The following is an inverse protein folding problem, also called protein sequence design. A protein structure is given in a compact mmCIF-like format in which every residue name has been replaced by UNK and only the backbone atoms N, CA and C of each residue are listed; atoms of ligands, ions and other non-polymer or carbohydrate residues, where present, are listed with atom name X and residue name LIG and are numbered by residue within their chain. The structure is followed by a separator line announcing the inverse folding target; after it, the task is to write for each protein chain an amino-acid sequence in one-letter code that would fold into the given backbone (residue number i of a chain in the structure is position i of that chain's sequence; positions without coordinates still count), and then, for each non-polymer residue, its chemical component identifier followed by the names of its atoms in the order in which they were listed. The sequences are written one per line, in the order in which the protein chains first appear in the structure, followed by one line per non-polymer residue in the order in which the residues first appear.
data_IF_735468538081
#
_entry.id   IF_735468538081
#
_cell.length_a   1.000
_cell.length_b   1.000
_cell.length_c   1.000
_cell.angle_alpha   90.00
_cell.angle_beta   90.00
_cell.angle_gamma   90.00
#
_symmetry.space_group_name_H-M   'P 1'
#
loop_
_entity.id
_entity.type
_entity.pdbx_description
1 polymer ?
#
# COMPACT_ATOMS: atom_id res chain seq x y z
N UNK A 1 -32.03 7.81 5.75
CA UNK A 1 -32.05 8.16 4.09
C UNK A 1 -30.83 7.74 3.50
N UNK A 2 -29.57 8.69 4.08
CA UNK A 2 -28.17 8.48 3.51
C UNK A 2 -27.42 6.90 3.95
N UNK A 3 -27.72 6.90 5.28
CA UNK A 3 -27.59 5.28 5.95
C UNK A 3 -27.57 4.40 5.25
N UNK A 4 -29.00 4.41 4.95
CA UNK A 4 -29.98 3.43 4.12
C UNK A 4 -29.45 2.70 2.60
N UNK A 5 -29.40 4.46 2.09
CA UNK A 5 -28.46 4.04 0.58
C UNK A 5 -27.22 3.38 0.62
N UNK A 6 -26.36 3.35 1.68
CA UNK A 6 -25.25 2.65 1.88
C UNK A 6 -25.06 1.70 2.01
N UNK A 7 -26.29 1.09 2.87
CA UNK A 7 -25.79 -0.45 3.05
C UNK A 7 -26.37 -1.52 1.45
N UNK A 8 -27.08 -0.68 0.63
CA UNK A 8 -27.52 -1.50 -0.51
C UNK A 8 -26.29 -1.99 -1.61
N UNK A 9 -25.15 -0.77 -1.53
CA UNK A 9 -24.49 -0.96 -2.13
C UNK A 9 -22.81 -1.93 -1.29
N UNK A 10 -22.83 -2.36 -0.28
CA UNK A 10 -22.22 -2.67 0.43
C UNK A 10 -22.25 -3.97 0.29
N UNK A 11 -20.79 -4.90 0.13
CA UNK A 11 -20.48 -6.10 -0.21
C UNK A 11 -19.72 -6.98 1.25
N UNK A 12 -19.72 -7.79 1.68
CA UNK A 12 -19.23 -8.53 2.64
C UNK A 12 -17.63 -8.73 1.39
N UNK A 13 -16.22 -8.53 2.14
CA UNK A 13 -14.77 -8.95 2.20
C UNK A 13 -15.30 -9.88 1.10
N UNK A 14 -15.44 -10.93 1.73
CA UNK A 14 -14.81 -12.06 0.84
C UNK A 14 -15.10 -11.97 -0.64
N UNK A 15 -16.18 -11.26 -1.04
CA UNK A 15 -16.61 -11.37 -2.46
C UNK A 15 -15.78 -10.95 -2.97
N UNK A 16 -14.21 -9.92 -2.67
CA UNK A 16 -13.55 -9.42 -3.77
C UNK A 16 -12.59 -10.60 -3.23
N UNK A 17 -12.20 -11.22 -2.39
CA UNK A 17 -10.80 -12.18 -1.92
C UNK A 17 -10.98 -14.03 -1.87
N UNK A 18 -11.92 -14.57 -2.31
CA UNK A 18 -12.54 -16.04 -2.09
C UNK A 18 -11.08 -16.23 -3.28
N UNK A 19 -10.93 -16.24 -4.08
CA UNK A 19 -10.13 -16.66 -5.24
C UNK A 19 -8.65 -16.43 -4.69
N UNK A 20 -8.28 -15.43 -3.95
CA UNK A 20 -6.94 -15.42 -3.44
C UNK A 20 -6.42 -16.70 -2.62
N UNK A 21 -7.09 -17.65 -1.60
CA UNK A 21 -6.12 -18.77 -1.04
C UNK A 21 -5.71 -19.98 -1.76
N UNK A 22 -6.50 -19.81 -3.34
CA UNK A 22 -6.00 -20.55 -4.81
C UNK A 22 -4.97 -20.16 -5.51
N UNK A 23 -4.78 -19.14 -5.45
CA UNK A 23 -3.65 -18.00 -6.34
C UNK A 23 -2.22 -18.32 -5.06
N UNK A 24 -2.62 -17.99 -4.28
CA UNK A 24 -1.32 -18.09 -3.27
C UNK A 24 -1.02 -19.65 -2.99
N UNK A 25 -1.68 -20.38 -3.29
CA UNK A 25 -1.80 -21.56 -3.10
C UNK A 25 -0.65 -22.28 -4.91
N UNK A 26 -1.19 -21.41 -5.51
CA UNK A 26 -0.70 -22.33 -7.16
C UNK A 26 0.49 -21.29 -7.33
N UNK A 27 0.70 -19.86 -6.61
CA UNK A 27 2.10 -19.52 -7.09
C UNK A 27 3.11 -19.85 -5.98
N UNK A 28 2.72 -20.40 -4.82
CA UNK A 28 4.08 -21.16 -4.01
C UNK A 28 4.97 -22.25 -4.41
N UNK A 29 3.45 -23.25 -4.82
CA UNK A 29 3.98 -24.05 -5.71
C UNK A 29 5.09 -24.36 -7.01
N UNK A 30 4.58 -23.34 -7.72
CA UNK A 30 5.43 -23.23 -8.62
C UNK A 30 6.39 -22.47 -8.09
N UNK A 31 7.05 -21.86 -7.47
CA UNK A 31 7.72 -21.38 -6.68
C UNK A 31 9.04 -21.53 -5.72
N UNK A 32 8.05 -23.28 -5.40
CA UNK A 32 8.62 -24.33 -4.82
C UNK A 32 9.11 -23.85 -3.33
N UNK A 33 8.10 -22.70 -2.71
CA UNK A 33 7.87 -22.31 -1.34
C UNK A 33 6.28 -22.74 -0.60
N UNK A 34 6.29 -22.68 0.67
CA UNK A 34 5.09 -23.63 1.30
C UNK A 34 4.81 -22.24 2.34
N UNK A 35 3.19 -22.11 1.67
CA UNK A 35 2.77 -20.81 2.35
C UNK A 35 1.45 -21.00 2.50
N UNK A 36 0.88 -20.68 3.72
CA UNK A 36 -0.67 -20.44 3.96
C UNK A 36 -1.18 -19.09 4.06
N UNK A 37 -2.02 -19.02 3.11
CA UNK A 37 -3.29 -17.43 3.27
C UNK A 37 -4.07 -17.47 4.38
N UNK A 38 -4.09 -16.31 5.44
CA UNK A 38 -5.19 -16.40 6.41
C UNK A 38 -6.26 -15.08 6.15
N UNK A 39 -7.69 -15.07 6.49
CA UNK A 39 -8.40 -13.97 5.41
C UNK A 39 -8.77 -13.72 6.42
N UNK A 40 -8.49 -12.43 7.72
CA UNK A 40 -9.52 -12.41 8.62
C UNK A 40 -10.44 -10.88 8.65
N UNK A 41 -11.78 -11.20 9.04
CA UNK A 41 -12.63 -10.21 8.25
C UNK A 41 -13.43 -10.22 7.18
N UNK A 42 -13.69 -10.88 6.73
CA UNK A 42 -14.76 -11.87 5.46
C UNK A 42 -15.65 -11.09 5.32
N UNK A 43 -16.47 -10.66 6.67
CA UNK A 43 -17.69 -10.73 7.02
C UNK A 43 -17.72 -8.80 6.76
N UNK A 44 -16.48 -8.34 6.86
CA UNK A 44 -16.62 -7.01 6.60
C UNK A 44 -17.00 -6.33 5.54
N UNK A 45 -18.10 -5.42 5.95
CA UNK A 45 -18.68 -4.77 4.36
C UNK A 45 -17.66 -3.57 4.09
N UNK A 46 -17.69 -3.77 2.32
CA UNK A 46 -17.27 -3.05 1.65
C UNK A 46 -17.68 -2.54 0.86
N UNK A 47 -18.00 -0.82 0.07
CA UNK A 47 -18.66 -0.11 -0.87
C UNK A 47 -17.81 -1.18 -2.05
N UNK A 48 -19.11 -1.74 -3.01
CA UNK A 48 -18.75 -2.68 -3.76
C UNK A 48 -17.63 -2.15 -5.11
N UNK A 49 -17.65 -0.59 -5.09
CA UNK A 49 -16.65 0.14 -6.32
C UNK A 49 -15.40 0.27 -5.80
N UNK A 50 -15.07 0.18 -4.35
CA UNK A 50 -13.84 -0.11 -3.56
C UNK A 50 -13.33 -1.54 -3.68
N UNK A 51 -14.37 -2.16 -3.80
CA UNK A 51 -14.37 -4.07 -3.11
C UNK A 51 -13.25 -4.24 -5.04
N UNK A 52 -14.13 -3.79 -6.05
CA UNK A 52 -13.36 -3.86 -7.35
C UNK A 52 -12.19 -3.40 -7.47
N UNK A 53 -11.55 -2.48 -7.01
CA UNK A 53 -10.69 -1.74 -7.13
C UNK A 53 -9.66 -1.76 -6.08
N UNK A 54 -9.72 -2.56 -5.71
CA UNK A 54 -8.74 -2.78 -4.68
C UNK A 54 -8.17 -3.97 -4.78
N UNK A 55 -9.00 -4.90 -5.60
CA UNK A 55 -8.34 -6.31 -5.77
C UNK A 55 -7.29 -6.63 -6.59
N UNK A 56 -6.97 -5.71 -7.29
CA UNK A 56 -5.59 -5.78 -8.33
C UNK A 56 -4.50 -5.72 -7.26
N UNK A 57 -4.39 -4.04 -6.55
CA UNK A 57 -3.65 -3.83 -5.14
C UNK A 57 -3.41 -5.00 -4.31
N UNK A 58 -4.66 -5.85 -3.57
CA UNK A 58 -3.90 -7.22 -3.03
C UNK A 58 -3.74 -7.92 -3.37
N UNK A 59 -4.35 -8.28 -4.55
CA UNK A 59 -3.11 -9.30 -5.77
C UNK A 59 -1.67 -9.36 -5.66
N UNK A 60 -1.56 -8.03 -6.35
CA UNK A 60 -0.28 -7.51 -6.53
C UNK A 60 0.52 -7.63 -5.05
N UNK A 61 0.44 -7.31 -4.23
CA UNK A 61 1.03 -7.18 -3.04
C UNK A 61 1.12 -8.69 -2.17
N UNK A 62 -0.07 -9.78 -2.48
CA UNK A 62 -0.02 -11.11 -2.48
C UNK A 62 1.33 -11.91 -3.31
N UNK A 63 0.76 -11.58 -4.36
CA UNK A 63 2.48 -11.98 -5.28
C UNK A 63 3.96 -11.34 -4.54
N UNK A 64 3.86 -10.40 -4.13
CA UNK A 64 5.11 -9.51 -4.23
C UNK A 64 5.94 -10.52 -2.54
N UNK A 65 4.65 -10.59 -1.51
CA UNK A 65 4.78 -11.37 -0.61
C UNK A 65 5.30 -12.46 -0.61
N UNK A 66 4.65 -13.39 -1.95
CA UNK A 66 5.72 -14.69 -2.00
C UNK A 66 6.89 -15.11 -2.79
N UNK A 67 6.39 -13.80 -3.62
CA UNK A 67 7.40 -14.41 -5.38
C UNK A 67 9.07 -13.69 -4.14
N UNK A 68 8.82 -12.60 -3.34
CA UNK A 68 10.15 -11.52 -3.03
C UNK A 68 10.25 -12.45 -1.30
N UNK A 69 8.99 -11.77 -0.98
CA UNK A 69 8.82 -11.82 0.98
C UNK A 69 9.29 -12.70 1.17
N UNK A 70 8.83 -14.03 0.67
CA UNK A 70 8.57 -15.36 1.60
C UNK A 70 10.27 -16.14 1.15
N UNK A 71 10.81 -16.57 2.08
CA UNK A 71 11.52 -17.65 2.14
C UNK A 71 11.11 -18.61 1.41
N UNK A 72 12.56 -19.48 1.27
CA UNK A 72 12.07 -20.98 1.00
C UNK A 72 12.01 -21.92 2.10
N UNK A 73 11.34 -23.34 2.34
CA UNK A 73 11.40 -23.89 3.41
C UNK A 73 12.23 -24.38 4.46
N UNK A 74 13.52 -24.46 3.69
CA UNK A 74 14.43 -25.34 4.33
C UNK A 74 15.47 -23.48 4.42
N UNK A 75 15.41 -22.33 4.04
CA UNK A 75 15.79 -21.32 4.61
C UNK A 75 15.29 -20.78 5.89
N UNK A 76 14.02 -20.70 5.38
CA UNK A 76 12.83 -20.79 7.42
C UNK A 76 13.56 -21.51 8.39
N UNK A 77 14.11 -22.56 8.14
CA UNK A 77 13.93 -23.92 9.38
C UNK A 77 15.22 -23.32 9.89
N UNK A 78 16.57 -22.79 8.61
CA UNK A 78 17.50 -22.38 9.21
C UNK A 78 18.04 -21.35 9.85
N UNK A 79 16.65 -20.18 9.59
CA UNK A 79 16.37 -19.01 10.39
C UNK A 79 15.56 -18.89 11.49
N UNK A 80 15.59 -20.11 12.30
CA UNK A 80 14.54 -20.88 12.90
C UNK A 80 13.24 -20.42 13.01
N UNK A 81 11.91 -19.99 11.59
CA UNK A 81 11.31 -19.99 11.82
C UNK A 81 10.55 -21.62 11.42
N UNK A 82 9.37 -21.38 11.70
CA UNK A 82 8.15 -22.67 11.00
C UNK A 82 8.39 -22.46 9.34
N UNK A 83 8.62 -23.91 9.19
CA UNK A 83 8.95 -24.87 7.67
C UNK A 83 7.67 -23.66 6.51
N UNK A 84 6.62 -24.00 6.84
CA UNK A 84 5.23 -23.10 6.33
C UNK A 84 5.51 -21.57 6.53
N UNK A 85 5.12 -20.62 5.61
CA UNK A 85 4.95 -19.20 6.13
C UNK A 85 3.81 -18.34 5.39
N UNK A 86 2.97 -17.57 6.64
CA UNK A 86 2.32 -17.44 6.94
C UNK A 86 2.10 -15.75 6.28
N UNK A 87 0.86 -15.56 5.58
CA UNK A 87 0.38 -14.36 4.90
C UNK A 87 -0.65 -13.94 5.58
N UNK A 88 -1.09 -13.32 6.29
CA UNK A 88 -2.43 -12.63 6.97
C UNK A 88 -2.88 -11.47 5.90
N UNK A 89 -4.60 -11.34 5.57
CA UNK A 89 -4.99 -10.33 4.85
C UNK A 89 -5.93 -10.08 6.03
N UNK A 90 -6.29 -8.98 6.54
CA UNK A 90 -7.23 -8.75 7.54
C UNK A 90 -7.97 -7.62 6.78
N UNK A 91 -9.15 -7.22 7.00
CA UNK A 91 -10.01 -6.08 6.77
C UNK A 91 -11.07 -6.01 8.18
N UNK A 92 -10.99 -4.21 8.46
CA UNK A 92 -11.85 -4.23 9.52
C UNK A 92 -12.36 -2.75 9.41
N UNK A 93 -12.96 -2.27 9.79
CA UNK A 93 -13.55 -0.48 10.11
C UNK A 93 -12.85 -0.40 10.98
N UNK A 94 -12.49 0.71 11.21
CA UNK A 94 -11.77 1.67 12.35
C UNK A 94 -11.81 3.19 11.57
N UNK A 95 -12.68 3.90 12.73
CA UNK A 95 -12.70 5.29 12.90
C UNK A 95 -13.55 5.35 12.02
N UNK A 96 -14.87 4.99 11.02
CA UNK A 96 -15.56 5.25 10.07
C UNK A 96 -14.72 5.27 8.85
N UNK A 97 -13.25 4.11 8.71
CA UNK A 97 -12.81 4.12 7.37
C UNK A 97 -12.83 2.95 7.61
N UNK A 98 -12.21 2.01 6.14
CA UNK A 98 -12.25 0.11 6.19
C UNK A 98 -10.47 0.90 6.19
N UNK A 99 -10.21 -0.21 6.99
CA UNK A 99 -8.67 -0.55 7.08
C UNK A 99 -8.41 -2.30 6.73
N UNK A 100 -7.24 -2.06 5.73
CA UNK A 100 -7.01 -3.44 5.16
C UNK A 100 -5.42 -3.78 5.48
N UNK A 101 -5.22 -4.59 5.84
CA UNK A 101 -3.66 -5.15 6.74
C UNK A 101 -3.22 -6.40 5.93
N UNK A 102 -2.36 -6.09 5.29
CA UNK A 102 -1.58 -7.00 4.32
C UNK A 102 -0.29 -7.61 5.14
N UNK A 103 -0.12 -8.71 5.84
CA UNK A 103 1.33 -8.85 6.78
C UNK A 103 1.88 -10.19 6.18
N UNK A 104 3.08 -9.97 6.09
CA UNK A 104 3.75 -11.89 6.03
C UNK A 104 4.96 -11.99 7.03
N UNK A 105 4.94 -13.23 7.44
CA UNK A 105 6.31 -13.72 7.77
C UNK A 105 7.63 -13.87 7.30
N UNK A 106 7.67 -13.04 5.77
CA UNK A 106 8.92 -13.75 5.34
C UNK A 106 10.15 -13.14 5.51
N UNK A 107 11.21 -12.36 5.04
CA UNK A 107 12.34 -11.79 5.07
C UNK A 107 12.46 -10.52 5.68
N UNK A 108 11.25 -9.98 5.60
CA UNK A 108 11.28 -8.36 5.20
C UNK A 108 12.04 -7.79 3.96
N UNK A 109 12.58 -6.24 4.76
CA UNK A 109 13.25 -5.60 4.19
C UNK A 109 14.17 -4.78 3.86
N UNK A 110 15.83 -5.14 3.54
CA UNK A 110 16.80 -4.24 3.91
C UNK A 110 16.87 -3.29 3.88
N UNK A 111 16.90 -2.12 4.94
CA UNK A 111 16.58 -0.70 4.85
C UNK A 111 17.65 -0.29 4.07
N UNK A 112 19.24 -1.02 4.62
CA UNK A 112 20.56 -0.41 4.08
C UNK A 112 20.97 -0.51 2.60
N UNK A 113 20.15 -2.07 2.28
CA UNK A 113 20.18 -1.58 0.68
C UNK A 113 19.10 -1.21 0.01
N UNK A 114 17.99 -0.79 0.88
CA UNK A 114 17.37 0.56 -0.16
C UNK A 114 18.10 1.88 0.30
N UNK A 115 18.96 2.79 1.28
CA UNK A 115 19.72 3.14 1.33
C UNK A 115 20.70 3.14 0.48
N UNK A 116 21.48 2.22 0.51
CA UNK A 116 22.71 1.82 -0.74
C UNK A 116 21.92 2.41 -2.22
N UNK A 117 21.21 1.68 -2.36
CA UNK A 117 20.37 2.04 -3.73
C UNK A 117 19.82 3.83 -4.01
N UNK A 118 18.83 4.01 -3.20
CA UNK A 118 18.79 5.61 -3.17
C UNK A 118 20.03 6.37 -3.27
N UNK A 119 20.94 6.17 -3.02
CA UNK A 119 22.21 6.88 -2.98
C UNK A 119 22.75 6.77 -4.52
N UNK A 120 23.06 5.74 -4.82
CA UNK A 120 23.73 4.82 -6.13
C UNK A 120 22.64 5.65 -7.54
N UNK A 121 21.26 5.65 -7.10
CA UNK A 121 20.05 6.51 -8.09
C UNK A 121 20.62 7.76 -8.20
N UNK A 122 21.18 8.09 -7.58
CA UNK A 122 21.24 9.74 -6.97
C UNK A 122 19.85 10.48 -6.39
N UNK A 123 19.28 9.85 -5.78
CA UNK A 123 17.67 10.21 -5.51
C UNK A 123 17.88 10.80 -4.50
N UNK A 124 18.50 10.99 -3.49
CA UNK A 124 19.56 11.17 -2.44
C UNK A 124 20.58 11.39 -2.07
N UNK A 125 20.87 12.95 -1.54
CA UNK A 125 22.57 12.50 -1.40
C UNK A 125 23.38 11.62 -0.37
N UNK A 126 24.15 11.52 -0.03
CA UNK A 126 24.20 10.22 0.93
C UNK A 126 24.40 10.68 2.49
N UNK A 127 24.47 12.15 2.82
CA UNK A 127 23.95 12.75 4.31
C UNK A 127 23.11 12.55 4.73
N UNK A 128 22.28 13.25 3.48
CA UNK A 128 20.71 13.20 3.57
C UNK A 128 19.96 11.90 3.89
N UNK A 129 20.63 10.74 2.87
CA UNK A 129 20.13 9.30 2.85
C UNK A 129 20.76 8.56 4.30
N UNK A 130 21.72 8.76 4.75
CA UNK A 130 22.46 8.31 6.17
C UNK A 130 21.03 9.02 7.59
N UNK A 131 20.55 10.43 7.32
CA UNK A 131 19.65 10.65 8.31
C UNK A 131 18.08 9.98 8.23
N UNK A 132 17.41 9.78 7.52
CA UNK A 132 16.78 9.16 7.18
C UNK A 132 15.87 7.84 7.51
N UNK A 133 15.09 8.17 8.49
CA UNK A 133 14.22 7.31 9.15
C UNK A 133 13.62 5.95 8.43
N UNK A 134 13.64 4.61 8.76
CA UNK A 134 13.12 3.40 8.20
C UNK A 134 11.94 3.78 7.32
N UNK A 135 10.95 4.21 7.75
CA UNK A 135 9.49 5.10 7.60
C UNK A 135 9.76 5.99 5.75
N UNK A 136 10.67 6.75 5.85
CA UNK A 136 11.33 7.43 4.48
C UNK A 136 11.97 6.99 3.70
N UNK A 137 12.65 5.87 4.08
CA UNK A 137 13.43 4.71 3.43
C UNK A 137 12.81 3.96 2.73
N UNK A 138 11.72 3.47 2.98
CA UNK A 138 10.46 2.95 2.74
C UNK A 138 9.83 3.85 1.41
N UNK A 139 9.44 4.33 1.82
CA UNK A 139 8.72 5.79 1.15
C UNK A 139 8.98 5.18 -0.04
N UNK A 140 10.55 5.18 -0.97
CA UNK A 140 10.95 5.25 -1.93
C UNK A 140 10.58 3.88 -2.91
N UNK A 141 10.28 2.74 -1.97
CA UNK A 141 9.74 1.58 -2.77
C UNK A 141 8.61 1.99 -3.54
N UNK A 142 7.19 3.44 -3.56
CA UNK A 142 6.60 3.51 -3.78
C UNK A 142 7.09 4.14 -5.16
N UNK A 143 8.21 5.19 -5.46
CA UNK A 143 8.95 5.80 -6.75
C UNK A 143 8.71 4.77 -7.87
N UNK A 144 7.89 5.15 -8.74
CA UNK A 144 8.21 4.44 -10.30
C UNK A 144 9.49 4.19 -10.82
N UNK A 145 9.72 3.19 -11.02
CA UNK A 145 10.82 2.59 -11.46
C UNK A 145 12.01 1.98 -10.65
N UNK A 146 11.49 2.09 -9.25
CA UNK A 146 12.18 2.06 -7.96
C UNK A 146 12.25 0.38 -7.55
N UNK A 147 13.30 -0.23 -7.37
CA UNK A 147 13.95 -1.65 -7.16
C UNK A 147 15.07 -1.72 -6.32
N UNK A 148 14.78 -3.07 -5.74
CA UNK A 148 16.24 -3.67 -5.33
C UNK A 148 16.69 -4.38 -5.93
N UNK A 149 16.06 -4.79 -6.97
CA UNK A 149 16.67 -6.17 -8.05
C UNK A 149 17.97 -5.89 -8.55
N UNK A 150 18.75 -6.19 -9.12
CA UNK A 150 20.15 -5.93 -9.99
C UNK A 150 19.65 -5.82 -11.32
N UNK A 151 18.84 -6.97 -11.74
CA UNK A 151 18.26 -6.49 -13.42
C UNK A 151 16.79 -6.26 -13.31
N UNK A 152 16.90 -5.77 -14.58
CA UNK A 152 15.54 -5.40 -15.26
C UNK A 152 14.98 -6.59 -16.04
N UNK A 153 14.81 -7.21 -15.39
CA UNK A 153 14.40 -8.93 -16.22
C UNK A 153 12.84 -8.02 -16.41
N UNK A 154 12.73 -8.38 -18.25
CA UNK A 154 11.57 -8.40 -18.95
C UNK A 154 10.28 -8.89 -18.86
N UNK A 155 10.29 -9.73 -17.44
CA UNK A 155 9.06 -10.33 -17.33
C UNK A 155 8.30 -9.52 -16.72
N UNK A 156 8.28 -8.97 -15.96
CA UNK A 156 7.64 -7.51 -15.23
C UNK A 156 6.78 -6.28 -16.49
N UNK A 157 7.07 -6.88 -17.44
CA UNK A 157 6.70 -5.86 -19.00
C UNK A 157 5.08 -5.85 -18.40
N UNK A 158 4.49 -5.43 -17.83
CA UNK A 158 3.39 -5.08 -17.44
C UNK A 158 2.92 -3.77 -16.52
N UNK A 159 4.72 -3.11 -16.22
CA UNK A 159 4.35 -2.26 -15.09
C UNK A 159 3.41 -2.28 -13.92
N UNK A 160 3.57 -3.27 -13.18
CA UNK A 160 2.87 -3.27 -11.63
C UNK A 160 4.15 -3.02 -10.50
N UNK A 161 4.58 -2.41 -10.06
CA UNK A 161 5.02 -2.26 -8.74
C UNK A 161 4.27 -1.34 -7.78
N UNK A 162 4.69 -0.67 -6.85
CA UNK A 162 4.45 -0.43 -5.45
C UNK A 162 3.86 0.77 -5.43
N UNK A 163 4.52 1.37 -6.55
CA UNK A 163 3.65 2.55 -7.27
C UNK A 163 2.62 2.63 -7.89
N UNK A 164 2.19 1.78 -8.34
CA UNK A 164 0.64 1.60 -8.86
C UNK A 164 -0.11 1.63 -8.05
N UNK A 165 0.26 0.71 -6.80
CA UNK A 165 -0.86 0.39 -5.97
C UNK A 165 -0.99 1.69 -5.32
N UNK A 166 0.23 2.18 -4.37
CA UNK A 166 0.05 3.44 -3.99
C UNK A 166 -0.89 4.34 -5.00
N UNK A 167 -0.78 4.47 -6.04
CA UNK A 167 -1.16 5.20 -7.27
C UNK A 167 -2.82 4.90 -7.46
N UNK A 168 -3.20 3.74 -7.34
CA UNK A 168 -4.33 3.13 -7.03
C UNK A 168 -5.22 3.28 -6.09
N UNK A 169 -4.36 3.26 -4.76
CA UNK A 169 -5.02 3.62 -3.37
C UNK A 169 -5.58 4.96 -3.34
N UNK A 170 -4.85 6.05 -3.57
CA UNK A 170 -4.54 7.34 -3.72
C UNK A 170 -5.99 7.74 -4.45
N UNK A 171 -6.01 7.41 -5.68
CA UNK A 171 -6.79 7.83 -6.79
C UNK A 171 -8.62 7.11 -5.86
N UNK A 172 -8.58 6.12 -5.04
CA UNK A 172 -9.91 5.75 -3.87
C UNK A 172 -9.83 6.87 -2.88
N UNK A 173 -8.90 8.08 -2.82
CA UNK A 173 -9.19 9.05 -1.52
C UNK A 173 -8.54 8.04 -0.54
N UNK A 174 -7.33 7.11 -0.30
CA UNK A 174 -6.87 6.26 0.88
C UNK A 174 -5.28 6.45 1.07
N UNK A 175 -4.99 6.24 1.87
CA UNK A 175 -3.59 5.88 2.05
C UNK A 175 -3.23 4.44 1.93
N UNK A 176 -1.87 4.55 1.55
CA UNK A 176 -1.52 3.11 2.08
C UNK A 176 0.05 3.51 2.93
N UNK A 177 0.78 2.41 3.24
CA UNK A 177 1.73 2.89 4.40
C UNK A 177 2.37 1.21 4.03
N UNK A 178 3.86 1.32 3.92
CA UNK A 178 4.44 0.08 4.21
C UNK A 178 5.90 -0.14 5.65
N UNK A 179 5.33 -1.59 6.05
CA UNK A 179 6.50 -1.60 7.75
C UNK A 179 7.29 -2.67 6.93
N UNK A 180 8.31 -2.74 7.44
CA UNK A 180 8.79 -4.16 7.14
C UNK A 180 10.50 -3.96 8.36
N UNK A 181 10.47 -5.34 8.58
CA UNK A 181 11.43 -5.54 9.94
C UNK A 181 12.51 -6.48 8.91
N UNK A 182 14.07 -6.96 8.77
CA UNK A 182 14.35 -7.31 8.36
C UNK A 182 14.61 -9.10 9.17
N UNK A 183 14.36 -10.22 8.47
CA UNK A 183 13.94 -11.25 9.21
C UNK A 183 12.55 -11.57 9.93
N UNK A 184 11.93 -10.61 9.71
CA UNK A 184 10.71 -10.72 10.55
C UNK A 184 9.73 -10.62 9.57
N UNK A 185 9.87 -9.83 8.96
CA UNK A 185 8.21 -9.85 7.51
C UNK A 185 7.99 -8.44 6.98
N UNK A 186 6.91 -8.20 6.21
CA UNK A 186 6.54 -7.08 5.45
C UNK A 186 4.78 -6.87 5.94
N UNK A 187 4.52 -5.74 6.02
CA UNK A 187 2.76 -5.40 6.47
C UNK A 187 3.03 -3.78 5.35
N UNK A 188 1.62 -4.54 4.20
CA UNK A 188 1.05 -3.35 4.00
C UNK A 188 -0.12 -2.50 5.00
N UNK A 189 -0.17 -1.54 5.10
CA UNK A 189 -1.36 -0.85 6.12
C UNK A 189 -2.24 -0.14 4.83
N UNK A 190 -3.46 -0.35 4.43
CA UNK A 190 -4.13 0.20 3.78
C UNK A 190 -5.58 1.04 4.07
N UNK A 191 -5.54 2.03 4.16
CA UNK A 191 -6.77 2.86 4.69
C UNK A 191 -7.84 3.57 3.63
N UNK A 192 -8.92 3.02 3.32
CA UNK A 192 -10.20 3.60 2.76
C UNK A 192 -11.18 4.04 3.27
N UNK A 193 -11.53 5.45 2.60
CA UNK A 193 -13.00 5.87 2.94
C UNK A 193 -13.95 4.55 2.66
N UNK A 194 -15.32 4.74 4.12
CA UNK A 194 -16.30 3.37 3.71
C UNK A 194 -16.80 3.60 3.00
N UNK A 195 -17.19 5.27 1.31
CA UNK A 195 -17.67 5.32 0.32
C UNK A 195 -17.17 6.48 -0.25
N UNK A 196 -17.50 6.29 -1.58
CA UNK A 196 -17.14 7.49 -2.44
C UNK A 196 -18.00 8.22 -2.94
N UNK A 197 -18.78 8.13 -2.59
CA UNK A 197 -20.46 9.01 -2.60
C UNK A 197 -20.00 10.43 -1.85
N UNK A 198 -19.34 10.28 -0.59
CA UNK A 198 -19.05 11.53 0.34
C UNK A 198 -17.47 11.76 0.40
N UNK A 199 -17.08 12.73 0.10
CA UNK A 199 -15.98 13.24 0.01
C UNK A 199 -15.76 14.52 1.02
N UNK A 200 -15.12 14.38 2.12
CA UNK A 200 -14.63 15.17 2.92
C UNK A 200 -13.76 16.03 2.19
N UNK A 201 -14.00 17.48 2.18
CA UNK A 201 -13.00 18.59 1.29
C UNK A 201 -12.95 19.97 2.28
N UNK A 202 -11.51 20.27 2.21
CA UNK A 202 -11.66 22.06 2.43
C UNK A 202 -12.21 22.77 1.51
N UNK A 203 -13.18 23.39 1.83
CA UNK A 203 -13.88 24.44 1.24
C UNK A 203 -12.89 25.58 1.42
N UNK A 204 -12.69 26.41 0.02
CA UNK A 204 -12.20 27.56 0.23
C UNK A 204 -12.89 28.29 -0.97
N UNK A 205 -12.75 29.96 -0.39
CA UNK A 205 -13.71 31.18 -1.27
C UNK A 205 -12.18 31.57 -1.99
N UNK A 206 -12.53 31.70 -3.50
CA UNK A 206 -11.73 32.58 -4.10
C UNK A 206 -12.85 33.68 -5.00
N UNK A 207 -12.66 34.71 -4.67
CA UNK A 207 -13.64 36.01 -5.14
C UNK A 207 -15.15 35.70 -4.92
N UNK A 208 -15.78 35.12 -3.82
CA UNK A 208 -16.77 34.81 -4.16
C UNK A 208 -17.04 33.31 -4.50
N UNK A 209 -16.57 32.57 -5.30
CA UNK A 209 -16.42 30.80 -5.61
C UNK A 209 -15.96 30.23 -4.75
N UNK A 210 -16.90 29.20 -5.02
CA UNK A 210 -16.59 27.99 -3.28
C UNK A 210 -15.98 27.12 -4.36
N UNK A 211 -14.60 26.86 -3.83
CA UNK A 211 -13.46 24.85 -4.21
C UNK A 211 -13.33 24.44 -2.88
N UNK A 212 -13.36 22.75 -3.60
CA UNK A 212 -13.45 22.21 -2.85
C UNK A 212 -11.62 21.09 -2.74
N UNK A 213 -11.11 21.33 -1.93
CA UNK A 213 -10.15 20.21 -1.88
C UNK A 213 -10.41 19.36 -1.11
N UNK A 214 -9.98 17.82 -2.02
CA UNK A 214 -9.90 17.22 -0.94
C UNK A 214 -9.34 16.64 0.84
N UNK A 215 -10.00 16.73 1.93
CA UNK A 215 -9.02 16.84 2.59
C UNK A 215 -7.70 15.68 3.66
N UNK A 216 -7.95 14.45 2.35
CA UNK A 216 -7.17 13.43 2.44
C UNK A 216 -5.77 14.19 1.61
N UNK A 217 -5.90 15.42 0.56
CA UNK A 217 -4.63 15.87 0.27
C UNK A 217 -4.28 16.84 0.32
N UNK A 218 -4.83 17.33 1.97
CA UNK A 218 -4.43 18.81 2.48
C UNK A 218 -3.35 18.18 3.99
N UNK A 219 -2.22 18.35 3.18
CA UNK A 219 -1.34 18.22 4.43
C UNK A 219 -1.49 19.28 5.42
N UNK A 220 -1.36 20.47 5.36
CA UNK A 220 -1.20 21.48 6.41
C UNK A 220 -2.40 23.08 5.72
N UNK A 221 -2.81 23.56 6.49
CA UNK A 221 -3.35 24.63 6.37
C UNK A 221 -2.32 25.80 6.75
N UNK A 222 -2.04 26.83 6.51
CA UNK A 222 -1.65 28.19 6.95
C UNK A 222 -2.11 29.30 6.53
N UNK A 223 -1.95 30.46 7.55
CA UNK A 223 -2.78 31.49 7.57
C UNK A 223 -1.37 32.25 7.32
N UNK A 224 -1.10 32.89 5.95
CA UNK A 224 0.22 34.01 5.62
C UNK A 224 -0.66 35.13 5.56
N UNK A 225 0.22 36.08 5.76
CA UNK A 225 0.13 37.82 4.88
C UNK A 225 -0.01 37.93 3.83
N UNK A 226 -0.90 37.90 3.02
CA UNK A 226 -0.57 38.51 1.24
C UNK A 226 0.50 39.13 1.16
N UNK A 227 1.44 40.12 1.50
CA UNK A 227 2.63 40.43 1.72
C UNK A 227 3.54 39.17 1.30
N UNK A 228 3.71 38.27 2.08
CA UNK A 228 4.37 36.95 2.05
C UNK A 228 3.97 36.06 1.40
N UNK A 229 3.41 36.55 0.16
CA UNK A 229 3.00 35.47 -1.23
C UNK A 229 3.92 36.12 -2.68
N UNK A 230 4.79 35.62 -2.65
CA UNK A 230 5.26 35.62 -4.07
C UNK A 230 5.35 35.13 -5.16
N UNK A 231 4.73 35.01 -6.68
CA UNK A 231 4.62 34.35 -7.68
C UNK A 231 6.04 34.16 -8.29
N UNK A 232 6.15 33.48 -8.40
CA UNK A 232 7.43 32.44 -9.13
C UNK A 232 7.29 32.76 -10.51
N UNK A 233 6.34 32.37 -10.94
CA UNK A 233 6.12 32.28 -12.59
C UNK A 233 4.59 32.51 -13.08
N UNK A 234 4.82 33.92 -14.23
CA UNK A 234 3.65 33.92 -14.59
C UNK A 234 3.47 33.36 -15.74
N UNK A 235 2.34 32.29 -15.18
CA UNK A 235 1.65 31.43 -16.91
C UNK A 235 -0.46 31.77 -16.35
#
# INVERSE_FOLDING_TARGET
MVDEVLTMRMRPFRDGVQHFPRMVRDLARSLGKDVQLQIIGEDTLVDRDILVKIESPINHMLRNAIDHGMDSAADRITAGKPGTGTIVLEAKHRAGMLSIEISDDGKGVDLEKIRARVIDRKMAPAQMAASMSPAELMEFLFLPAFSLKDNITEISGRGVGLDIVHETIRSQNGTVRIESELGVGFRTSITLPLTQSIVRALVVDVKGEAYAVPIVQVERVLKVPQSGIHTLENK
#
